data_IF_724293212946
#
_entry.id   IF_724293212946
#
_cell.length_a   1.000
_cell.length_b   1.000
_cell.length_c   1.000
_cell.angle_alpha   90.00
_cell.angle_beta   90.00
_cell.angle_gamma   90.00
#
_symmetry.space_group_name_H-M   'P 1'
#
loop_
_entity.id
_entity.type
_entity.pdbx_description
1 polymer ?
#
# COMPACT_ATOMS: atom_id res chain seq x y z
N UNK A 1 2.57 6.69 -21.68
CA UNK A 1 1.09 6.74 -20.30
C UNK A 1 1.83 7.53 -19.29
N UNK A 2 1.11 8.09 -18.20
CA UNK A 2 1.62 8.83 -17.38
C UNK A 2 1.93 7.75 -15.95
N UNK A 3 3.33 7.79 -15.31
CA UNK A 3 3.13 6.86 -14.10
C UNK A 3 2.25 7.83 -13.21
N UNK A 4 1.98 6.50 -12.55
CA UNK A 4 1.33 6.95 -10.80
C UNK A 4 1.87 6.72 -9.79
N UNK A 5 1.76 7.80 -8.99
CA UNK A 5 2.65 7.80 -7.65
C UNK A 5 1.36 7.94 -6.39
N UNK A 6 1.65 6.99 -5.49
CA UNK A 6 0.79 7.04 -4.39
C UNK A 6 1.49 6.98 -3.52
N UNK A 7 0.78 7.80 -1.90
CA UNK A 7 0.86 7.36 -0.73
C UNK A 7 -0.21 7.01 -0.31
N UNK A 8 -0.34 5.76 0.80
CA UNK A 8 -1.50 4.92 1.75
C UNK A 8 -0.65 5.17 3.12
N UNK A 9 -1.21 5.66 3.56
CA UNK A 9 -1.17 6.37 4.97
C UNK A 9 -1.80 4.84 5.63
N UNK A 10 -1.39 4.56 6.34
CA UNK A 10 -2.13 3.69 7.25
C UNK A 10 -1.69 3.45 9.02
N UNK A 11 -2.39 3.07 9.71
CA UNK A 11 -2.42 3.07 10.87
C UNK A 11 -3.47 1.90 11.42
N UNK A 12 -2.74 1.29 12.25
CA UNK A 12 -2.83 -0.08 13.27
C UNK A 12 -3.19 0.11 14.26
N UNK A 13 -4.00 -0.78 14.86
CA UNK A 13 -4.62 -1.21 16.31
C UNK A 13 -3.62 -1.32 17.43
N UNK A 14 -3.37 -0.75 18.36
CA UNK A 14 -2.39 -0.96 19.60
C UNK A 14 -2.26 -2.32 19.77
N UNK A 15 -0.75 -3.23 19.46
CA UNK A 15 -0.30 -4.10 19.44
C UNK A 15 -0.50 -5.01 18.41
N UNK A 16 -0.76 -4.35 17.01
CA UNK A 16 -1.25 -4.58 15.83
C UNK A 16 -0.22 -4.78 14.94
N UNK A 17 1.37 -3.83 15.63
CA UNK A 17 1.97 -3.85 14.15
C UNK A 17 2.65 -4.99 13.33
N UNK A 18 2.96 -5.91 14.48
CA UNK A 18 3.57 -6.98 13.77
C UNK A 18 2.55 -7.72 12.81
N UNK A 19 1.13 -7.40 12.90
CA UNK A 19 0.41 -8.20 11.89
C UNK A 19 0.53 -7.34 10.71
N UNK A 20 0.49 -6.04 10.97
CA UNK A 20 0.67 -5.44 9.32
C UNK A 20 2.06 -5.67 8.41
N UNK A 21 3.36 -5.52 9.50
CA UNK A 21 4.46 -6.18 8.81
C UNK A 21 4.65 -7.48 8.44
N UNK A 22 3.93 -8.78 8.91
CA UNK A 22 3.44 -9.94 8.42
C UNK A 22 3.08 -9.92 6.66
N UNK A 23 1.51 -8.78 7.20
CA UNK A 23 0.84 -8.75 5.64
C UNK A 23 1.65 -8.24 4.65
N UNK A 24 2.37 -7.51 5.09
CA UNK A 24 3.39 -6.68 3.65
C UNK A 24 4.42 -7.93 3.39
N UNK A 25 5.04 -8.47 3.83
CA UNK A 25 5.93 -9.21 3.25
C UNK A 25 5.22 -10.28 3.01
N UNK A 26 3.67 -10.79 3.20
CA UNK A 26 3.20 -11.19 2.39
C UNK A 26 2.78 -11.12 0.89
N UNK A 27 2.57 -9.85 0.73
CA UNK A 27 1.83 -9.06 -0.29
C UNK A 27 2.59 -8.78 -1.19
N UNK A 28 4.23 -8.52 -0.59
CA UNK A 28 5.11 -7.71 -1.57
C UNK A 28 5.73 -8.59 -2.44
N UNK A 29 5.75 -9.91 -2.43
CA UNK A 29 6.30 -10.60 -3.88
C UNK A 29 5.33 -10.48 -4.79
N UNK A 30 4.05 -10.72 -4.36
CA UNK A 30 2.34 -11.19 -5.54
C UNK A 30 2.54 -9.63 -6.04
N UNK A 31 2.68 -8.92 -5.34
CA UNK A 31 2.15 -6.97 -5.63
C UNK A 31 3.36 -7.30 -6.58
N UNK A 32 4.63 -7.41 -6.49
CA UNK A 32 6.17 -6.82 -7.40
C UNK A 32 5.90 -7.40 -8.48
N UNK A 33 5.39 -8.62 -8.48
CA UNK A 33 5.20 -9.30 -9.79
C UNK A 33 4.13 -8.83 -10.70
N UNK A 34 3.07 -8.04 -9.97
CA UNK A 34 2.15 -7.51 -11.11
C UNK A 34 2.41 -6.88 -11.85
N UNK A 35 2.30 -7.00 -13.62
CA UNK A 35 2.71 -5.89 -14.75
C UNK A 35 2.56 -4.55 -14.42
N UNK A 36 3.48 -4.08 -14.68
CA UNK A 36 3.13 -2.81 -14.48
C UNK A 36 3.73 -1.52 -12.96
N UNK A 37 3.86 -2.95 -11.86
CA UNK A 37 4.45 -2.83 -11.12
C UNK A 37 6.25 -2.11 -10.78
N UNK A 38 6.15 -0.61 -10.66
CA UNK A 38 7.55 -0.25 -10.39
C UNK A 38 8.01 -0.18 -8.72
N UNK A 39 7.19 -0.14 -7.67
CA UNK A 39 7.17 0.78 -6.59
C UNK A 39 6.42 -0.10 -5.44
N UNK A 40 7.16 -0.69 -4.63
CA UNK A 40 5.78 -0.88 -3.45
C UNK A 40 6.36 -1.57 -2.06
N UNK A 41 6.50 -0.44 -1.06
CA UNK A 41 7.83 -0.01 -0.37
C UNK A 41 6.98 0.21 1.22
N UNK A 42 6.85 -0.20 2.38
CA UNK A 42 6.75 0.61 3.57
C UNK A 42 8.00 0.85 4.37
N UNK A 43 7.48 1.93 4.85
CA UNK A 43 8.01 2.14 5.73
C UNK A 43 7.24 2.59 7.36
N UNK A 44 7.78 2.73 8.24
CA UNK A 44 6.98 3.36 9.52
C UNK A 44 7.59 4.51 10.02
N UNK A 45 6.33 5.18 10.61
CA UNK A 45 7.14 6.30 11.08
C UNK A 45 7.62 6.14 12.22
N UNK A 46 9.00 7.36 12.58
CA UNK A 46 9.78 7.02 13.36
C UNK A 46 9.60 7.28 14.49
N UNK A 47 8.39 8.10 15.10
CA UNK A 47 7.81 8.69 15.88
C UNK A 47 6.18 8.08 16.63
N UNK A 48 6.33 7.04 15.84
CA UNK A 48 4.56 6.27 16.02
C UNK A 48 4.83 4.82 15.82
N UNK A 49 5.02 3.85 16.35
CA UNK A 49 5.08 2.42 15.96
C UNK A 49 3.81 2.01 15.51
N UNK A 50 2.21 2.72 15.51
CA UNK A 50 1.16 2.14 15.38
C UNK A 50 0.76 3.01 13.47
N UNK A 51 1.65 3.71 12.98
CA UNK A 51 1.90 4.26 11.95
C UNK A 51 2.36 3.58 10.60
N UNK A 52 2.75 3.50 9.51
CA UNK A 52 2.80 3.23 8.13
C UNK A 52 2.62 4.25 7.14
N UNK A 53 3.46 4.52 5.97
CA UNK A 53 3.58 4.75 4.89
C UNK A 53 3.94 3.72 3.87
N UNK A 54 2.96 3.55 3.06
CA UNK A 54 3.02 2.55 1.87
C UNK A 54 3.48 3.21 0.94
N UNK A 55 4.51 3.22 -0.04
CA UNK A 55 5.09 4.55 -1.31
C UNK A 55 4.93 3.62 -2.76
N UNK A 56 3.80 3.67 -3.52
CA UNK A 56 3.72 2.99 -4.79
C UNK A 56 3.82 3.81 -5.65
N UNK A 57 4.22 3.03 -6.97
CA UNK A 57 4.68 3.65 -8.39
C UNK A 57 3.92 2.54 -9.48
N UNK A 58 3.30 3.10 -9.92
CA UNK A 58 2.53 1.94 -10.96
C UNK A 58 3.14 2.51 -12.22
N UNK A 59 3.37 1.54 -13.31
CA UNK A 59 3.83 2.63 -15.08
C UNK A 59 2.32 3.22 -15.48
N UNK A 60 1.57 2.36 -15.08
CA UNK A 60 -0.13 3.58 -15.92
C UNK A 60 -1.27 3.10 -14.60
N UNK A 61 -2.37 3.60 -15.12
CA UNK A 61 -3.34 3.99 -14.32
C UNK A 61 -3.95 2.73 -14.58
N UNK A 62 -4.03 1.93 -15.67
CA UNK A 62 -4.58 0.83 -16.03
C UNK A 62 -3.97 -0.58 -15.31
N UNK A 63 -2.74 0.24 -14.84
CA UNK A 63 -2.15 -1.01 -13.94
C UNK A 63 -2.01 -1.10 -12.42
N UNK A 64 -2.28 -0.07 -11.46
CA UNK A 64 -3.65 0.44 -10.84
C UNK A 64 -4.74 -0.32 -10.60
N UNK A 65 -5.54 -0.30 -11.47
CA UNK A 65 -6.60 -0.97 -11.63
C UNK A 65 -7.02 -1.94 -11.65
N UNK A 66 -6.02 -2.73 -12.38
CA UNK A 66 -6.09 -4.41 -12.22
C UNK A 66 -5.13 -4.88 -11.18
N UNK A 67 -4.32 -4.02 -10.40
CA UNK A 67 -3.63 -4.21 -8.82
C UNK A 67 -5.05 -3.99 -7.93
N UNK A 68 -5.60 -3.23 -8.04
CA UNK A 68 -6.79 -2.88 -6.95
C UNK A 68 -7.94 -4.32 -6.88
N UNK A 69 -8.06 -4.64 -8.03
CA UNK A 69 -9.16 -6.15 -7.87
C UNK A 69 -8.18 -7.26 -8.09
N UNK A 70 -7.22 -7.49 -8.18
CA UNK A 70 -6.32 -8.63 -8.07
C UNK A 70 -6.63 -9.59 -6.61
N UNK A 71 -6.98 -11.04 -6.89
CA UNK A 71 -6.91 -11.68 -5.88
C UNK A 71 -6.68 -11.61 -4.59
N UNK A 72 -5.11 -11.46 -4.40
CA UNK A 72 -4.34 -11.29 -3.42
C UNK A 72 -5.15 -9.86 -2.64
N UNK A 73 -4.76 -8.81 -3.11
CA UNK A 73 -5.66 -7.25 -2.68
C UNK A 73 -6.98 -7.46 -2.53
N UNK A 74 -8.11 -8.22 -2.71
CA UNK A 74 -9.36 -8.04 -2.21
C UNK A 74 -9.13 -9.20 -1.24
N UNK A 75 -8.22 -10.06 -1.05
CA UNK A 75 -7.95 -11.02 0.02
C UNK A 75 -7.63 -10.26 1.24
N UNK A 76 -6.47 -9.32 0.80
CA UNK A 76 -5.80 -8.25 2.35
C UNK A 76 -6.62 -7.34 2.56
N UNK A 77 -7.94 -6.60 1.38
CA UNK A 77 -8.60 -5.46 1.68
C UNK A 77 -9.81 -6.45 3.04
N UNK A 78 -10.07 -7.37 2.19
CA UNK A 78 -10.76 -7.91 4.05
C UNK A 78 -10.41 -8.13 5.18
N UNK A 79 -9.36 -8.47 4.60
CA UNK A 79 -8.27 -8.70 6.49
C UNK A 79 -8.12 -7.45 6.59
N UNK A 80 -7.75 -6.18 6.44
CA UNK A 80 -7.27 -4.81 6.88
C UNK A 80 -8.14 -4.81 7.91
N UNK A 81 -9.57 -4.61 8.14
CA UNK A 81 -10.30 -3.86 8.98
C UNK A 81 -9.93 -4.64 10.44
N UNK A 82 -9.75 -6.10 10.30
CA UNK A 82 -9.13 -6.66 11.81
C UNK A 82 -8.54 -6.16 12.53
N UNK A 83 -7.15 -5.52 11.96
CA UNK A 83 -5.84 -4.81 12.65
C UNK A 83 -5.56 -3.54 12.49
N UNK A 84 -6.78 -2.98 11.19
CA UNK A 84 -6.11 -1.07 11.03
C UNK A 84 -7.14 -1.16 12.03
N UNK A 85 -6.59 0.96 12.69
CA UNK A 85 -7.28 1.14 13.25
C UNK A 85 -8.85 2.36 12.79
N UNK A 86 -8.19 1.88 11.22
CA UNK A 86 -9.77 2.90 10.24
C UNK A 86 -9.11 2.58 8.71
N UNK A 87 -10.00 3.01 7.68
CA UNK A 87 -9.68 2.70 6.30
C UNK A 87 -8.25 4.15 6.49
N UNK A 88 -7.50 3.37 5.22
CA UNK A 88 -6.01 3.89 5.00
C UNK A 88 -6.62 5.02 4.11
N UNK A 89 -5.37 5.81 4.42
CA UNK A 89 -5.97 7.68 3.86
C UNK A 89 -4.86 7.04 2.34
N UNK A 90 -5.25 7.16 1.15
CA UNK A 90 -4.68 7.16 0.21
C UNK A 90 -4.53 8.67 -0.80
N UNK A 91 -3.54 9.60 -0.84
CA UNK A 91 -3.11 10.37 -1.84
C UNK A 91 -2.30 10.28 -2.95
N UNK A 92 -2.96 10.13 -3.91
CA UNK A 92 -2.61 9.81 -5.63
C UNK A 92 -1.67 11.75 -5.64
N UNK A 93 -0.56 11.28 -6.36
CA UNK A 93 0.96 12.74 -6.02
C UNK A 93 0.91 12.82 -8.17
N UNK A 94 0.55 14.45 -7.99
CA UNK A 94 0.88 14.34 -9.45
C UNK A 94 2.10 15.58 -9.03
N UNK A 95 2.83 15.30 -10.03
CA UNK A 95 4.44 16.00 -10.45
C UNK A 95 4.13 17.50 -10.34
N UNK A 96 4.84 18.26 -9.58
CA UNK A 96 5.23 19.32 -9.96
C UNK A 96 6.43 19.78 -10.15
N UNK A 97 6.33 20.66 -11.51
CA UNK A 97 7.28 21.05 -12.44
C UNK A 97 7.61 22.63 -12.12
N UNK A 98 9.13 22.49 -11.62
CA UNK A 98 9.47 24.22 -11.05
C UNK A 98 10.46 24.37 -12.10
#
# INVERSE_FOLDING_TARGET
MEEVNLIVMIEVMPGKRGTQLDAYKRLKPLVESEPGCLKYELFCDAADENKFVLIEKWASQAALDAHDISEHMLAADALNPTFRAGPARVIKMASVKA
#
